data_IF_194137343774
#
_entry.id   IF_194137343774
#
_cell.length_a   1.000
_cell.length_b   1.000
_cell.length_c   1.000
_cell.angle_alpha   90.00
_cell.angle_beta   90.00
_cell.angle_gamma   90.00
#
_symmetry.space_group_name_H-M   'P 1'
#
loop_
_entity.id
_entity.type
_entity.pdbx_description
1 polymer ?
#
# COMPACT_ATOMS: atom_id res chain seq x y z
N UNK A 1 -1.48 16.78 11.33
CA UNK A 1 -2.76 16.18 11.36
C UNK A 1 -2.49 14.89 11.03
N UNK A 2 -3.60 13.86 11.62
CA UNK A 2 -3.45 12.51 11.65
C UNK A 2 -4.13 11.76 10.52
N UNK A 3 -3.80 11.09 9.90
CA UNK A 3 -4.96 9.86 9.30
C UNK A 3 -4.88 8.68 9.36
N UNK A 4 -5.93 8.08 9.46
CA UNK A 4 -5.92 6.34 9.76
C UNK A 4 -6.40 5.87 9.07
N UNK A 5 -5.43 4.84 8.35
CA UNK A 5 -5.47 3.94 6.96
C UNK A 5 -4.91 2.34 7.27
N UNK A 6 -6.10 1.52 6.56
CA UNK A 6 -6.20 0.02 6.55
C UNK A 6 -4.39 -0.37 5.79
N UNK A 7 -4.08 -1.34 6.58
CA UNK A 7 -2.59 -2.19 6.02
C UNK A 7 -3.58 -3.65 5.50
N UNK A 8 -3.14 -3.67 4.67
CA UNK A 8 -3.22 -5.40 4.10
C UNK A 8 -1.74 -6.18 3.99
N UNK A 9 -1.35 -7.19 5.04
CA UNK A 9 0.06 -8.06 4.93
C UNK A 9 -0.74 -8.65 4.19
N UNK A 10 0.63 -10.01 3.40
CA UNK A 10 0.52 -10.53 2.97
C UNK A 10 -0.83 -12.11 3.10
N UNK A 11 -0.97 -12.22 4.26
CA UNK A 11 -2.07 -13.09 4.42
C UNK A 11 -3.11 -12.10 4.76
N UNK A 12 -4.37 -12.68 4.07
CA UNK A 12 -5.90 -12.23 3.89
C UNK A 12 -6.54 -11.69 5.72
N UNK A 13 -5.96 -12.57 6.26
CA UNK A 13 -6.07 -11.99 7.90
C UNK A 13 -5.38 -11.15 8.90
N UNK A 14 -4.12 -10.69 8.09
CA UNK A 14 -3.15 -9.64 8.23
C UNK A 14 -3.50 -8.34 8.15
N UNK A 15 -4.70 -7.82 8.18
CA UNK A 15 -4.92 -6.61 8.36
C UNK A 15 -4.78 -5.90 9.99
N UNK A 16 -4.50 -4.54 9.67
CA UNK A 16 -3.80 -3.78 10.62
C UNK A 16 -4.12 -2.07 10.61
N UNK A 17 -5.10 -1.72 11.41
CA UNK A 17 -5.16 -0.09 11.61
C UNK A 17 -4.33 0.68 11.77
N UNK A 18 -3.73 1.14 11.28
CA UNK A 18 -2.78 2.61 11.45
C UNK A 18 -2.86 4.44 12.09
N UNK A 19 -2.67 4.65 12.19
CA UNK A 19 -2.43 6.51 12.65
C UNK A 19 -1.21 6.95 12.48
N UNK A 20 -0.86 7.52 11.30
CA UNK A 20 0.27 8.21 11.33
C UNK A 20 0.34 9.88 10.60
N UNK A 21 1.08 10.54 10.99
CA UNK A 21 1.12 11.95 11.15
C UNK A 21 1.32 12.42 9.62
N UNK A 22 0.55 12.82 9.15
CA UNK A 22 0.70 13.69 7.66
C UNK A 22 1.91 14.39 7.45
N UNK A 23 2.58 14.50 8.59
CA UNK A 23 3.84 15.53 8.57
C UNK A 23 4.91 14.73 8.50
N UNK A 24 5.10 13.55 8.78
CA UNK A 24 6.15 12.71 8.24
C UNK A 24 6.28 12.25 7.11
N UNK A 25 7.53 11.36 7.10
CA UNK A 25 7.94 11.12 5.34
C UNK A 25 7.70 9.85 5.12
N UNK A 26 7.61 9.15 3.70
CA UNK A 26 7.67 7.84 3.24
C UNK A 26 8.40 6.66 4.50
N UNK A 27 9.77 7.27 4.54
CA UNK A 27 10.47 6.32 5.29
C UNK A 27 9.79 6.07 7.05
N UNK A 28 9.33 7.08 7.45
CA UNK A 28 8.86 6.99 8.56
C UNK A 28 7.73 6.15 8.48
N UNK A 29 6.48 6.29 7.47
CA UNK A 29 5.34 5.55 6.98
C UNK A 29 5.83 4.20 6.91
N UNK A 30 6.49 3.87 6.13
CA UNK A 30 6.87 2.56 5.94
C UNK A 30 7.55 1.44 7.05
N UNK A 31 8.29 2.44 7.81
CA UNK A 31 9.49 1.62 9.12
C UNK A 31 7.57 1.63 10.05
N UNK A 32 6.86 2.42 10.15
CA UNK A 32 5.79 1.79 10.76
C UNK A 32 4.72 0.94 10.33
N UNK A 33 4.28 0.95 8.70
CA UNK A 33 3.52 -0.22 8.40
C UNK A 33 4.43 -1.73 8.81
N UNK A 34 5.80 -1.49 8.23
CA UNK A 34 6.64 -2.87 8.26
C UNK A 34 6.34 -3.49 9.99
N UNK A 35 6.49 -2.50 11.17
CA UNK A 35 6.30 -3.05 12.65
C UNK A 35 4.81 -3.07 12.67
N UNK A 36 3.54 -2.48 12.35
CA UNK A 36 2.34 -2.53 12.66
C UNK A 36 2.08 -4.34 11.85
N UNK A 37 2.23 -4.90 11.14
CA UNK A 37 2.14 -5.89 10.23
C UNK A 37 3.17 -7.17 10.68
N UNK A 38 4.42 -6.82 11.73
CA UNK A 38 5.22 -7.62 11.64
C UNK A 38 5.96 -8.00 10.89
N UNK A 39 6.71 -7.18 9.86
CA UNK A 39 7.49 -7.70 8.95
C UNK A 39 8.87 -7.55 9.54
N UNK A 40 9.30 -8.38 9.40
CA UNK A 40 10.91 -8.50 10.01
C UNK A 40 12.04 -7.39 9.28
N UNK A 41 13.00 -6.89 9.52
CA UNK A 41 14.13 -6.39 8.98
C UNK A 41 14.71 -7.03 7.52
N UNK A 42 14.70 -8.47 8.21
CA UNK A 42 15.40 -9.64 6.57
C UNK A 42 14.19 -10.11 5.55
N UNK A 43 12.89 -9.66 5.85
CA UNK A 43 11.61 -9.89 5.20
C UNK A 43 11.68 -9.42 3.73
N UNK A 44 11.83 -9.91 3.01
CA UNK A 44 11.46 -9.45 1.22
C UNK A 44 10.23 -8.93 1.08
N UNK A 45 10.30 -7.48 0.52
CA UNK A 45 8.92 -6.49 0.67
C UNK A 45 8.97 -6.39 -1.30
N UNK A 46 8.47 -6.74 -1.84
CA UNK A 46 8.48 -6.62 -3.27
C UNK A 46 8.13 -5.37 -3.73
N UNK A 47 6.57 -4.84 -3.02
CA UNK A 47 5.99 -3.82 -3.55
C UNK A 47 5.16 -3.21 -2.52
N UNK A 48 4.61 -1.69 -2.39
CA UNK A 48 4.18 -1.59 -1.72
C UNK A 48 2.71 -0.53 -2.35
N UNK A 49 1.57 -0.63 -1.99
CA UNK A 49 0.64 -0.19 -3.38
C UNK A 49 -0.54 0.30 -2.29
N UNK A 50 -1.19 1.66 -2.88
CA UNK A 50 -2.32 2.21 -2.50
C UNK A 50 -3.60 1.73 -3.22
N UNK A 51 -4.46 1.55 -2.80
CA UNK A 51 -5.95 0.55 -2.68
C UNK A 51 -6.48 2.06 -2.77
N UNK A 52 -8.00 2.56 -3.52
CA UNK A 52 -8.17 3.65 -3.19
C UNK A 52 -10.12 3.37 -2.96
N UNK A 53 -10.64 3.94 -2.11
CA UNK A 53 -12.43 3.76 -1.75
C UNK A 53 -12.93 3.59 -3.81
N UNK A 54 -13.70 2.63 -3.98
CA UNK A 54 -14.51 2.65 -5.55
C UNK A 54 -14.29 1.25 -5.60
N UNK A 55 -13.60 0.31 -4.83
CA UNK A 55 -13.16 -1.02 -5.10
C UNK A 55 -13.43 -2.30 -4.32
N UNK A 56 -14.84 -2.67 -3.88
CA UNK A 56 -14.62 -3.70 -2.85
C UNK A 56 -13.87 -4.79 -3.37
N UNK A 57 -13.68 -5.89 -2.50
CA UNK A 57 -12.97 -7.26 -2.48
C UNK A 57 -14.08 -7.95 -3.42
N UNK A 58 -15.33 -7.96 -3.22
CA UNK A 58 -16.55 -8.61 -3.75
C UNK A 58 -16.81 -8.51 -4.79
N UNK A 59 -16.67 -7.73 -5.64
CA UNK A 59 -16.62 -7.09 -7.13
C UNK A 59 -15.46 -7.01 -8.61
N UNK A 60 -14.34 -8.38 -8.01
CA UNK A 60 -13.45 -9.03 -8.64
C UNK A 60 -14.15 -8.86 -10.32
N UNK A 61 -14.47 -7.55 -10.89
CA UNK A 61 -14.93 -7.38 -11.99
C UNK A 61 -13.94 -6.95 -13.16
N UNK A 62 -13.59 -7.08 -14.41
CA UNK A 62 -12.10 -6.83 -15.30
C UNK A 62 -12.17 -5.35 -15.62
N UNK A 63 -12.77 -4.31 -15.14
CA UNK A 63 -12.97 -3.15 -15.37
C UNK A 63 -12.50 -1.85 -13.80
N UNK A 64 -11.78 -3.08 -13.16
CA UNK A 64 -11.09 -2.38 -11.95
C UNK A 64 -10.03 -1.66 -11.98
N UNK A 65 -9.25 -0.28 -11.46
CA UNK A 65 -8.35 0.45 -11.63
C UNK A 65 -7.33 0.10 -11.18
N UNK A 66 -6.26 -0.52 -11.61
CA UNK A 66 -5.03 -1.07 -10.76
C UNK A 66 -4.31 -0.17 -9.53
N UNK A 67 -4.20 -0.49 -8.28
CA UNK A 67 -3.58 -0.39 -7.02
C UNK A 67 -2.60 0.63 -7.85
N UNK A 68 -2.05 1.82 -6.74
CA UNK A 68 -1.41 2.42 -6.87
C UNK A 68 0.10 2.18 -6.36
N UNK A 69 1.00 1.82 -7.56
CA UNK A 69 2.54 1.99 -6.58
C UNK A 69 2.79 2.77 -5.75
N UNK A 70 3.54 2.47 -4.65
CA UNK A 70 3.98 3.55 -3.99
C UNK A 70 6.06 3.26 -4.03
N UNK A 71 6.34 3.98 -5.16
CA UNK A 71 7.35 3.67 -5.52
C UNK A 71 8.45 4.08 -4.26
N UNK A 72 9.28 3.28 -3.73
CA UNK A 72 10.25 3.37 -2.92
C UNK A 72 11.82 3.50 -3.60
N UNK A 73 12.02 5.08 -3.88
CA UNK A 73 13.12 5.36 -3.49
C UNK A 73 14.12 5.95 -3.01
N UNK A 74 15.61 6.32 -3.60
CA UNK A 74 16.13 7.24 -1.98
C UNK A 74 15.48 9.03 -2.39
N UNK A 75 14.98 9.00 -3.79
CA UNK A 75 14.27 10.28 -2.90
C UNK A 75 12.93 10.60 -2.84
N UNK A 76 12.16 9.48 -2.55
CA UNK A 76 10.74 9.47 -2.15
C UNK A 76 10.72 9.16 -0.97
N UNK A 77 11.76 8.18 -0.17
CA UNK A 77 11.67 8.11 1.16
C UNK A 77 11.99 9.29 1.96
N UNK A 78 12.69 10.54 1.52
CA UNK A 78 11.90 12.35 1.75
C UNK A 78 11.09 12.67 1.87
N UNK A 79 9.74 12.65 0.64
CA UNK A 79 8.76 12.92 0.72
C UNK A 79 7.83 12.77 1.48
N UNK A 80 6.78 14.12 1.85
CA UNK A 80 5.88 14.14 2.32
C UNK A 80 4.91 12.60 2.34
N UNK A 81 4.31 12.25 3.53
CA UNK A 81 3.24 11.83 3.50
C UNK A 81 1.90 12.49 2.83
N UNK A 82 1.78 13.67 2.90
CA UNK A 82 0.91 14.28 2.55
C UNK A 82 0.43 14.68 0.98
N UNK A 83 1.76 13.86 0.46
CA UNK A 83 1.93 13.92 -0.95
C UNK A 83 0.70 12.52 -1.54
N UNK A 84 1.25 11.85 -0.91
CA UNK A 84 0.28 10.36 -1.43
C UNK A 84 -1.35 10.24 -1.54
N UNK A 85 -1.96 11.74 -0.52
CA UNK A 85 -3.42 12.13 -0.58
C UNK A 85 -3.98 10.72 0.23
N UNK A 86 -3.52 10.11 1.16
CA UNK A 86 -4.11 9.00 1.59
C UNK A 86 -5.56 9.63 2.19
N UNK A 87 -6.70 8.89 2.59
CA UNK A 87 -7.87 9.06 3.04
C UNK A 87 -7.97 7.72 4.23
N UNK A 88 -9.05 7.67 4.57
CA UNK A 88 -9.61 7.23 5.87
C UNK A 88 -10.25 5.54 4.96
N UNK A 89 -10.18 5.95 3.75
CA UNK A 89 -10.73 4.72 3.11
C UNK A 89 -9.74 4.32 1.86
N UNK A 90 -8.83 4.54 2.26
CA UNK A 90 -7.26 4.17 1.67
C UNK A 90 -7.22 2.48 1.96
N UNK A 91 -7.00 1.95 1.64
CA UNK A 91 -6.38 0.91 1.67
C UNK A 91 -4.60 0.63 1.35
N UNK A 92 -3.22 0.44 2.57
CA UNK A 92 -1.91 -0.09 1.69
C UNK A 92 -1.83 -1.24 1.64
N UNK A 93 -1.29 -1.78 0.46
CA UNK A 93 -1.41 -3.66 0.69
C UNK A 93 0.45 -3.66 0.60
N UNK A 94 0.81 -4.42 1.08
CA UNK A 94 2.27 -4.83 1.45
C UNK A 94 2.62 -5.93 1.01
N UNK A 95 3.32 -6.23 -0.39
CA UNK A 95 3.59 -7.39 -1.31
C UNK A 95 4.58 -7.81 -0.65
N UNK A 96 4.81 -9.41 0.08
CA UNK A 96 5.82 -9.80 0.52
C UNK A 96 5.96 -11.62 -0.10
N UNK A 97 5.23 -11.75 -0.83
CA UNK A 97 4.86 -12.94 -1.66
C UNK A 97 5.35 -12.62 -3.16
N UNK A 98 5.87 -11.45 -3.46
CA UNK A 98 6.42 -11.35 -4.47
C UNK A 98 5.57 -12.07 -5.76
N UNK A 99 4.25 -12.27 -5.93
CA UNK A 99 3.64 -12.25 -7.00
C UNK A 99 2.45 -10.90 -7.33
N UNK A 100 3.27 -10.53 -8.44
CA UNK A 100 2.46 -9.60 -8.69
C UNK A 100 1.78 -9.72 -9.69
N UNK A 101 0.41 -8.98 -9.26
CA UNK A 101 -0.72 -9.57 -10.23
C UNK A 101 -0.31 -8.69 -11.50
N UNK A 102 0.04 -9.28 -12.49
CA UNK A 102 0.32 -8.52 -13.65
C UNK A 102 -1.00 -7.99 -14.21
N UNK A 103 -0.89 -6.80 -14.33
CA UNK A 103 -1.52 -5.73 -15.40
C UNK A 103 -1.66 -7.09 -16.63
N UNK A 104 -3.09 -7.05 -16.60
CA UNK A 104 -3.98 -8.07 -18.00
C UNK A 104 -3.14 -6.81 -18.96
N UNK A 105 -2.53 -7.32 -19.60
CA UNK A 105 -1.54 -6.57 -21.01
C UNK A 105 -3.31 -7.51 -22.14
N UNK A 106 -4.04 -6.24 -21.97
CA UNK A 106 -5.25 -5.99 -22.89
C UNK A 106 -4.42 -6.19 -24.14
N UNK A 107 -4.06 -7.06 -24.96
CA UNK A 107 -3.62 -6.88 -26.50
C UNK A 107 -5.10 -6.43 -27.35
N UNK A 108 -5.28 -4.95 -27.46
CA UNK A 108 -5.79 -4.25 -28.27
C UNK A 108 -5.67 -5.19 -29.53
N UNK A 109 -6.46 -5.73 -30.30
CA UNK A 109 -6.18 -6.41 -31.45
C UNK A 109 -7.36 -5.66 -32.45
#
# INVERSE_FOLDING_TARGET
MEVKCELQGPDENSQALVIFDRMGNVADFIREMRRALKILPLDKVYGYYIRREGEKPEERSADRKPDEELVVDAKSVNRSISELNLTPNSVVVVDTSGIVQMKALQNVR
#
